data_IF_701368600939
#
_entry.id   IF_701368600939
#
_cell.length_a   1.000
_cell.length_b   1.000
_cell.length_c   1.000
_cell.angle_alpha   90.00
_cell.angle_beta   90.00
_cell.angle_gamma   90.00
#
_symmetry.space_group_name_H-M   'P 1'
#
loop_
_entity.id
_entity.type
_entity.pdbx_description
1 polymer ?
#
# COMPACT_ATOMS: atom_id res chain seq x y z
N UNK A 1 24.70 5.38 29.59
CA UNK A 1 24.27 6.78 28.55
C UNK A 1 24.88 6.33 27.44
N UNK A 2 24.80 6.93 25.95
CA UNK A 2 23.28 8.00 26.13
C UNK A 2 22.16 7.27 25.97
N UNK A 3 21.15 7.60 27.15
CA UNK A 3 19.27 7.86 26.35
C UNK A 3 19.44 8.77 26.14
N UNK A 4 19.76 8.21 24.50
CA UNK A 4 19.15 9.42 23.77
C UNK A 4 17.60 9.62 23.20
N UNK A 5 16.86 10.33 23.90
CA UNK A 5 15.39 10.84 23.85
C UNK A 5 14.79 10.09 22.17
N UNK A 6 13.79 9.18 22.39
CA UNK A 6 13.46 9.23 20.72
C UNK A 6 12.76 10.52 20.61
N UNK A 7 12.81 11.64 19.63
CA UNK A 7 12.29 12.79 19.07
C UNK A 7 10.92 12.48 19.00
N UNK A 8 10.01 13.14 19.82
CA UNK A 8 8.33 13.15 19.79
C UNK A 8 8.47 13.86 18.61
N UNK A 9 7.46 12.88 17.71
CA UNK A 9 6.91 13.17 16.39
C UNK A 9 8.02 12.34 15.41
N UNK A 10 8.64 11.69 15.32
CA UNK A 10 9.01 10.75 13.78
C UNK A 10 7.75 10.80 12.97
N UNK A 11 7.85 11.37 11.38
CA UNK A 11 7.33 11.65 10.51
C UNK A 11 7.82 10.19 9.41
N UNK A 12 6.42 8.93 9.56
CA UNK A 12 6.63 8.53 8.34
C UNK A 12 6.08 8.50 6.91
N UNK A 13 6.66 7.90 6.27
CA UNK A 13 6.02 8.49 4.78
C UNK A 13 5.76 6.91 4.22
N UNK A 14 4.48 6.32 3.51
CA UNK A 14 4.48 4.88 2.87
C UNK A 14 4.45 5.44 1.73
N UNK A 15 5.13 4.65 0.93
CA UNK A 15 4.75 4.81 -0.64
C UNK A 15 4.51 3.13 -1.09
N UNK A 16 3.20 3.46 -1.46
CA UNK A 16 2.79 1.88 -2.03
C UNK A 16 3.09 2.35 -4.17
N UNK A 17 3.89 1.84 -4.66
CA UNK A 17 4.47 1.85 -5.45
C UNK A 17 4.19 1.00 -6.66
N UNK A 18 3.22 0.80 -7.77
CA UNK A 18 2.82 0.26 -8.33
C UNK A 18 3.79 -0.57 -9.57
N UNK A 19 4.14 -1.36 -9.31
CA UNK A 19 4.82 -2.49 -10.13
C UNK A 19 6.09 -2.58 -9.59
N UNK A 20 6.62 -1.78 -8.31
CA UNK A 20 7.73 -1.98 -8.20
C UNK A 20 8.20 -3.84 -7.87
N UNK A 21 9.04 -4.12 -8.02
CA UNK A 21 9.50 -5.72 -7.49
C UNK A 21 11.06 -5.85 -7.45
N UNK A 22 11.79 -6.39 -6.98
CA UNK A 22 13.24 -6.68 -6.97
C UNK A 22 14.35 -6.52 -8.05
N UNK A 23 13.71 -6.95 -9.01
CA UNK A 23 14.20 -7.26 -10.71
C UNK A 23 14.37 -5.48 -10.42
N UNK A 24 13.53 -4.88 -10.31
CA UNK A 24 13.68 -3.31 -10.86
C UNK A 24 15.07 -2.37 -9.55
N UNK A 25 15.18 -3.23 -8.74
CA UNK A 25 16.46 -2.84 -7.74
C UNK A 25 17.88 -2.89 -8.26
N UNK A 26 18.26 -2.23 -9.12
CA UNK A 26 19.74 -3.04 -10.41
C UNK A 26 20.81 -1.68 -10.28
N UNK A 27 21.22 -2.10 -11.35
CA UNK A 27 22.25 -0.66 -12.08
C UNK A 27 21.42 0.26 -12.35
N UNK A 28 20.08 0.55 -12.79
CA UNK A 28 19.46 1.80 -13.33
C UNK A 28 18.57 2.67 -12.56
N UNK A 29 18.73 2.08 -11.38
CA UNK A 29 18.12 2.49 -9.56
C UNK A 29 18.90 2.65 -8.70
N UNK A 30 20.28 2.96 -9.10
CA UNK A 30 21.20 3.27 -7.83
C UNK A 30 20.81 3.68 -6.21
N UNK A 31 19.92 4.48 -6.61
CA UNK A 31 19.47 5.24 -5.20
C UNK A 31 18.42 4.42 -4.53
N UNK A 32 17.82 3.71 -4.88
CA UNK A 32 16.60 2.40 -4.55
C UNK A 32 17.51 1.24 -4.24
N UNK A 33 18.63 0.70 -4.64
CA UNK A 33 19.60 -0.10 -4.38
C UNK A 33 20.25 0.14 -2.85
N UNK A 34 21.03 1.42 -3.52
CA UNK A 34 21.43 1.80 -2.23
C UNK A 34 20.76 2.11 -0.83
N UNK A 35 19.40 2.06 -0.90
CA UNK A 35 18.26 2.58 -0.10
C UNK A 35 17.87 0.91 0.40
N UNK A 36 17.91 0.14 -0.08
CA UNK A 36 17.18 -1.57 0.15
C UNK A 36 18.34 -2.17 0.47
N UNK A 37 19.66 -1.93 0.55
CA UNK A 37 20.95 -2.22 1.18
C UNK A 37 21.50 -1.76 2.59
N UNK A 38 20.51 -1.06 2.44
CA UNK A 38 21.56 0.09 4.03
C UNK A 38 21.37 -0.36 5.13
N UNK A 39 22.09 -0.70 6.11
CA UNK A 39 22.07 -1.24 7.24
C UNK A 39 20.83 -0.46 8.36
N UNK A 40 20.23 -1.52 8.87
CA UNK A 40 19.23 -1.84 9.74
C UNK A 40 17.93 -1.83 8.64
N UNK A 41 17.71 -1.29 7.33
CA UNK A 41 16.95 -1.43 6.64
C UNK A 41 16.44 -3.02 6.27
N UNK A 42 15.34 -3.36 5.84
CA UNK A 42 14.27 -4.24 5.58
C UNK A 42 14.21 -4.81 4.57
N UNK A 43 14.20 -6.10 3.69
CA UNK A 43 13.46 -6.05 2.56
C UNK A 43 12.66 -7.68 2.92
N UNK A 44 11.10 -7.36 2.25
CA UNK A 44 9.94 -8.66 3.35
C UNK A 44 9.92 -8.72 1.32
N UNK A 45 9.39 -10.08 0.96
CA UNK A 45 8.67 -10.62 -0.42
C UNK A 45 7.34 -10.79 0.50
N UNK A 46 6.07 -9.47 -0.25
CA UNK A 46 4.99 -10.22 0.16
C UNK A 46 4.10 -10.84 -0.65
N UNK A 47 3.07 -11.86 -0.38
CA UNK A 47 2.39 -12.52 -1.31
C UNK A 47 1.36 -11.45 -1.93
N UNK A 48 1.25 -11.58 -3.01
CA UNK A 48 0.51 -10.65 -3.69
C UNK A 48 -1.40 -11.17 -3.28
N UNK A 49 -2.02 -9.99 -3.39
CA UNK A 49 -3.83 -10.56 -3.07
C UNK A 49 -3.97 -10.91 -4.22
N UNK A 50 -5.10 -12.19 -4.35
CA UNK A 50 -6.00 -12.19 -5.66
C UNK A 50 -7.21 -11.45 -5.71
N UNK A 51 -7.75 -10.95 -6.61
CA UNK A 51 -7.28 -10.93 -8.14
C UNK A 51 -5.88 -9.65 -8.22
N UNK A 52 -5.17 -10.03 -8.65
CA UNK A 52 -4.01 -9.05 -8.42
C UNK A 52 -3.96 -8.07 -9.67
N UNK A 53 -4.98 -7.20 -9.32
CA UNK A 53 -4.73 -5.86 -10.05
C UNK A 53 -4.66 -4.95 -8.91
N UNK A 54 -4.33 -3.60 -9.57
CA UNK A 54 -3.81 -2.31 -8.41
C UNK A 54 -4.90 -1.97 -7.46
N UNK A 55 -6.21 -1.75 -7.62
CA UNK A 55 -7.11 -0.83 -6.97
C UNK A 55 -7.15 -1.98 -5.35
N UNK A 56 -7.74 -3.51 -6.04
CA UNK A 56 -7.64 -4.60 -5.12
C UNK A 56 -6.32 -5.05 -4.20
N UNK A 57 -4.82 -4.89 -4.38
CA UNK A 57 -3.93 -4.80 -4.22
C UNK A 57 -3.93 -3.68 -3.26
N UNK A 58 -3.78 -2.06 -3.61
CA UNK A 58 -3.71 -0.93 -2.94
C UNK A 58 -4.56 -0.63 -1.57
N UNK A 59 -6.17 -1.39 -1.93
CA UNK A 59 -6.94 -1.75 -0.80
C UNK A 59 -6.84 -2.12 0.07
N UNK A 60 -6.10 -3.47 -0.35
CA UNK A 60 -5.62 -4.83 0.64
C UNK A 60 -4.41 -4.09 1.69
N UNK A 61 -3.21 -3.81 0.79
CA UNK A 61 -1.96 -2.60 2.06
C UNK A 61 -2.68 -1.74 2.68
N UNK A 62 -3.85 -1.35 2.07
CA UNK A 62 -4.17 0.10 3.29
C UNK A 62 -4.86 -0.19 4.12
N UNK A 63 -5.60 -1.34 4.21
CA UNK A 63 -6.48 -2.06 4.76
C UNK A 63 -5.88 -2.96 6.33
N UNK A 64 -4.99 -3.86 5.60
CA UNK A 64 -4.63 -5.27 6.33
C UNK A 64 -5.99 -6.23 5.99
N UNK A 65 -6.76 -6.15 4.71
CA UNK A 65 -7.98 -6.44 4.99
C UNK A 65 -8.39 -7.58 3.67
N UNK A 66 -9.03 -8.68 3.24
CA UNK A 66 -9.46 -9.21 1.82
C UNK A 66 -9.83 -8.46 0.76
N UNK A 67 -9.88 -9.11 -0.04
CA UNK A 67 -11.08 -7.93 -1.14
C UNK A 67 -12.34 -8.31 -0.75
N UNK A 68 -12.60 -9.40 0.05
CA UNK A 68 -14.43 -9.71 0.70
C UNK A 68 -14.60 -8.65 1.33
N UNK A 69 -13.46 -8.62 2.20
CA UNK A 69 -13.63 -7.32 3.53
C UNK A 69 -13.83 -5.96 3.08
N UNK A 70 -13.04 -5.23 2.26
CA UNK A 70 -12.53 -4.02 1.93
C UNK A 70 -13.43 -3.24 0.60
N UNK A 71 -14.06 -4.92 -0.38
CA UNK A 71 -15.20 -4.75 -1.23
C UNK A 71 -14.31 -4.28 -2.36
N UNK A 72 -13.26 -4.03 -2.80
CA UNK A 72 -12.47 -3.52 -3.76
C UNK A 72 -12.37 -4.85 -4.63
N UNK A 73 -13.05 -5.45 -5.25
CA UNK A 73 -12.29 -6.61 -6.37
C UNK A 73 -11.78 -6.46 -7.56
N UNK A 74 -11.65 -5.27 -7.89
CA UNK A 74 -11.05 -4.81 -9.31
C UNK A 74 -10.87 -3.50 -9.36
N UNK A 75 -9.86 -3.48 -11.21
CA UNK A 75 -9.52 -1.77 -11.20
C UNK A 75 -11.04 -1.18 -11.52
N UNK A 76 -12.01 -1.91 -11.90
CA UNK A 76 -12.99 -1.65 -12.54
C UNK A 76 -14.39 -2.17 -12.83
N UNK A 77 -15.55 -2.16 -12.08
CA UNK A 77 -16.84 -3.05 -12.44
C UNK A 77 -17.95 -2.18 -12.34
N UNK A 78 -19.10 -3.04 -13.02
CA UNK A 78 -20.45 -2.65 -13.45
C UNK A 78 -21.43 -1.79 -12.62
N UNK A 79 -21.56 -0.70 -12.65
CA UNK A 79 -22.57 -0.03 -11.61
C UNK A 79 -24.11 -0.45 -12.05
N UNK A 80 -24.66 -1.14 -10.84
CA UNK A 80 -25.76 -1.57 -11.79
C UNK A 80 -26.96 -0.76 -11.36
N UNK A 81 -26.41 0.39 -10.47
CA UNK A 81 -27.52 1.83 -10.46
C UNK A 81 -27.48 2.68 -11.45
N UNK A 82 -26.32 2.79 -12.39
CA UNK A 82 -26.15 3.71 -13.49
C UNK A 82 -26.14 3.22 -14.87
N UNK A 83 -25.85 1.98 -15.04
CA UNK A 83 -26.05 0.85 -16.08
C UNK A 83 -25.09 1.61 -16.81
N UNK A 84 -23.94 1.56 -15.95
CA UNK A 84 -22.56 2.07 -16.44
C UNK A 84 -21.23 0.66 -16.31
N UNK A 85 -20.26 0.96 -16.99
CA UNK A 85 -19.23 0.28 -16.15
C UNK A 85 -18.56 1.58 -16.09
N UNK A 86 -17.91 1.31 -14.69
CA UNK A 86 -16.64 2.46 -14.30
C UNK A 86 -15.35 2.09 -13.87
N UNK A 87 -14.27 2.39 -14.10
CA UNK A 87 -12.99 2.37 -13.75
C UNK A 87 -12.24 3.07 -13.11
N UNK A 88 -11.40 2.55 -11.92
CA UNK A 88 -10.71 3.30 -10.98
C UNK A 88 -11.24 4.78 -10.48
N UNK A 89 -12.41 4.25 -10.05
CA UNK A 89 -13.22 4.77 -9.00
C UNK A 89 -11.93 5.66 -7.50
N UNK A 90 -12.12 6.85 -7.69
CA UNK A 90 -11.23 7.42 -6.86
C UNK A 90 -11.79 7.98 -5.68
N UNK A 91 -12.42 7.57 -4.97
CA UNK A 91 -13.49 8.02 -3.66
C UNK A 91 -12.90 6.59 -2.89
N UNK A 92 -12.10 7.20 -1.56
CA UNK A 92 -11.44 6.42 -0.73
C UNK A 92 -12.77 6.15 0.16
N UNK A 93 -13.54 6.70 -0.08
CA UNK A 93 -15.07 6.17 0.71
C UNK A 93 -15.71 4.41 0.10
N UNK A 94 -15.42 4.10 -0.81
CA UNK A 94 -15.25 2.86 -1.26
C UNK A 94 -14.62 1.79 -0.79
N UNK A 95 -13.22 1.95 -0.70
CA UNK A 95 -12.60 1.15 0.51
C UNK A 95 -12.95 0.81 1.98
N UNK A 96 -14.17 -0.34 1.42
CA UNK A 96 -14.54 -0.33 3.30
C UNK A 96 -13.33 -0.54 4.46
N UNK A 97 -13.28 -0.65 6.24
CA UNK A 97 -12.25 -1.24 6.47
C UNK A 97 -11.81 0.36 6.96
N UNK A 98 -11.05 0.23 8.36
CA UNK A 98 -10.06 0.96 9.09
C UNK A 98 -8.63 0.89 8.05
N UNK A 99 -8.77 2.14 8.00
CA UNK A 99 -7.19 2.35 7.10
C UNK A 99 -6.34 2.40 7.98
N UNK A 100 -4.60 2.13 7.46
CA UNK A 100 -3.49 2.39 8.25
C UNK A 100 -3.42 3.60 8.78
N UNK A 101 -3.63 5.06 8.13
CA UNK A 101 -3.65 5.94 8.39
C UNK A 101 -4.92 6.52 10.30
N UNK A 102 -6.08 5.72 9.99
CA UNK A 102 -7.15 5.57 11.41
C UNK A 102 -5.93 4.65 12.22
N UNK A 103 -5.73 3.78 12.00
CA UNK A 103 -5.07 3.38 13.02
C UNK A 103 -3.67 3.89 13.60
N UNK A 104 -2.73 4.38 13.00
CA UNK A 104 -1.86 5.33 13.30
C UNK A 104 -1.80 6.45 14.18
N UNK A 105 -2.78 7.14 14.11
CA UNK A 105 -3.75 8.22 14.72
C UNK A 105 -4.35 7.90 16.21
N UNK A 106 -4.64 6.73 16.38
CA UNK A 106 -5.44 6.03 17.56
C UNK A 106 -3.92 5.82 18.22
N UNK A 107 -3.17 5.23 17.93
CA UNK A 107 -1.70 4.72 18.54
C UNK A 107 -1.15 5.82 19.30
#
# INVERSE_FOLDING_TARGET
>A
MPSSAQDGNARAAILNVVGLTTRHLGEHTPCLRAFAEREGNTQVVVEPVLPAVTCTAQATYLTGKTPSEHGIVANGWYDRTLDEHHFWKQSNRLVGGEKLWETLRHD
#
